data_IF_520127500213
#
_entry.id   IF_520127500213
#
_cell.length_a   1.000
_cell.length_b   1.000
_cell.length_c   1.000
_cell.angle_alpha   90.00
_cell.angle_beta   90.00
_cell.angle_gamma   90.00
#
_symmetry.space_group_name_H-M   'P 1'
#
loop_
_entity.id
_entity.type
_entity.pdbx_description
1 polymer ?
#
# COMPACT_ATOMS: atom_id res chain seq x y z
N UNK A 1 11.94 3.98 -10.23
CA UNK A 1 10.46 4.66 -9.73
C UNK A 1 10.59 5.11 -8.59
N UNK A 2 10.62 6.47 -8.23
CA UNK A 2 10.76 7.01 -6.53
C UNK A 2 8.73 6.71 -6.22
N UNK A 3 8.60 5.32 -5.51
CA UNK A 3 7.33 5.67 -5.01
C UNK A 3 7.19 6.73 -3.30
N UNK A 4 6.10 7.44 -3.34
CA UNK A 4 6.22 8.31 -2.37
C UNK A 4 5.27 8.05 -1.07
N UNK A 5 6.21 8.74 -0.29
CA UNK A 5 5.39 8.38 1.02
C UNK A 5 5.47 9.42 1.63
N UNK A 6 4.22 9.04 3.00
CA UNK A 6 3.25 9.78 3.69
C UNK A 6 3.28 9.43 4.76
N UNK A 7 3.47 10.75 5.81
CA UNK A 7 3.36 10.61 6.73
C UNK A 7 2.14 11.10 7.78
N UNK A 8 1.75 9.74 8.66
CA UNK A 8 0.89 10.22 8.84
C UNK A 8 1.36 10.23 10.91
N UNK A 9 0.48 11.69 11.33
CA UNK A 9 0.07 11.63 12.96
C UNK A 9 -0.15 10.93 13.50
N UNK A 10 -0.10 10.23 14.52
CA UNK A 10 -1.05 8.89 15.61
C UNK A 10 -0.94 9.82 16.44
N UNK A 11 -1.96 9.46 17.46
CA UNK A 11 -1.95 10.17 18.79
C UNK A 11 -0.62 9.98 19.74
N UNK A 12 -0.08 8.44 19.19
CA UNK A 12 1.31 8.01 19.57
C UNK A 12 2.57 8.56 19.34
N UNK A 13 2.57 9.41 17.90
CA UNK A 13 3.74 9.65 17.07
C UNK A 13 3.25 9.90 15.93
N UNK A 14 4.69 10.01 14.90
CA UNK A 14 4.74 10.22 13.20
C UNK A 14 5.05 8.44 13.09
N UNK A 15 4.40 8.18 11.82
CA UNK A 15 4.18 6.97 11.39
C UNK A 15 4.53 6.89 9.71
N UNK A 16 5.65 6.46 9.13
CA UNK A 16 5.91 6.89 7.73
C UNK A 16 5.12 5.49 7.17
N UNK A 17 4.61 5.95 5.94
CA UNK A 17 3.85 4.64 4.84
C UNK A 17 4.71 5.16 3.41
N UNK A 18 4.69 4.45 2.74
CA UNK A 18 4.62 4.30 1.44
C UNK A 18 3.05 3.88 1.28
N UNK A 19 2.76 4.87 0.05
CA UNK A 19 1.34 5.30 -0.55
C UNK A 19 0.63 3.68 -0.62
N UNK A 20 1.45 3.01 -1.52
CA UNK A 20 0.66 1.75 -1.11
C UNK A 20 -0.38 0.99 0.10
N UNK A 21 0.98 0.96 1.20
CA UNK A 21 0.72 0.34 2.37
C UNK A 21 -0.21 1.50 3.13
N UNK A 22 0.14 2.46 2.74
CA UNK A 22 -1.36 3.67 3.25
C UNK A 22 -2.94 2.99 2.65
N UNK A 23 -3.10 2.51 1.55
CA UNK A 23 -4.32 2.36 1.09
C UNK A 23 -4.85 1.17 1.29
N UNK A 24 -3.53 -0.35 1.59
CA UNK A 24 -3.97 -1.12 1.75
C UNK A 24 -4.80 -0.99 3.07
N UNK A 25 -4.60 -0.24 4.41
CA UNK A 25 -5.05 0.13 5.56
C UNK A 25 -6.48 0.43 5.31
N UNK A 26 -6.56 1.02 3.96
CA UNK A 26 -8.14 1.68 4.08
C UNK A 26 -9.02 0.38 3.09
N UNK A 27 -8.14 -0.87 2.82
CA UNK A 27 -8.68 -1.87 1.97
C UNK A 27 -8.65 -1.28 0.74
N UNK A 28 -7.59 -0.55 0.27
CA UNK A 28 -7.49 -0.66 -1.44
C UNK A 28 -6.57 -1.21 -1.93
N UNK A 29 -6.76 -2.10 -2.63
CA UNK A 29 -5.56 -3.16 -3.68
C UNK A 29 -5.83 -2.33 -4.98
N UNK A 30 -4.37 -2.38 -5.26
CA UNK A 30 -3.86 -1.96 -6.62
C UNK A 30 -3.60 -3.20 -7.19
N UNK A 31 -4.65 -3.72 -8.25
CA UNK A 31 -4.30 -4.91 -9.62
C UNK A 31 -3.62 -3.47 -10.67
N UNK A 32 -2.56 -4.36 -11.12
CA UNK A 32 -1.67 -3.34 -12.14
C UNK A 32 -1.20 -4.72 -13.00
N UNK A 33 -1.23 -4.71 -14.62
CA UNK A 33 -0.63 -5.58 -15.32
C UNK A 33 -1.70 -6.28 -15.18
N UNK A 34 -0.92 -7.96 -15.95
CA UNK A 34 -1.62 -9.09 -16.63
C UNK A 34 -2.15 -9.79 -15.29
N UNK A 35 -2.98 -10.57 -14.94
CA UNK A 35 -3.54 -11.46 -14.12
C UNK A 35 -2.19 -12.76 -14.08
N UNK A 36 -1.14 -12.74 -13.15
CA UNK A 36 -0.63 -14.01 -13.00
C UNK A 36 -1.00 -14.52 -11.23
N UNK A 37 -0.29 -15.78 -11.23
CA UNK A 37 -0.38 -16.41 -9.64
C UNK A 37 0.38 -15.69 -8.87
N UNK A 38 1.76 -14.97 -9.15
CA UNK A 38 1.83 -13.94 -8.26
C UNK A 38 0.84 -12.39 -7.69
N UNK A 39 0.52 -11.89 -8.65
CA UNK A 39 -0.20 -11.07 -8.53
C UNK A 39 -1.79 -11.31 -7.87
N UNK A 40 -1.89 -12.79 -8.07
CA UNK A 40 -3.35 -13.31 -7.12
C UNK A 40 -3.19 -13.90 -5.93
N UNK A 41 -2.03 -14.12 -5.47
CA UNK A 41 -1.55 -14.40 -4.00
C UNK A 41 -1.29 -13.39 -3.19
N UNK A 42 -1.34 -12.31 -3.74
CA UNK A 42 -1.21 -10.78 -3.27
C UNK A 42 -3.08 -10.08 -2.96
N UNK A 43 -3.75 -11.15 -3.68
CA UNK A 43 -4.77 -10.73 -2.94
C UNK A 43 -5.97 -11.34 -2.28
N UNK A 44 -5.48 -12.66 -1.57
CA UNK A 44 -5.80 -13.51 -0.84
C UNK A 44 -5.60 -12.92 0.87
#
# INVERSE_FOLDING_TARGET
MLVPYVIEDTGRGERSYDIYSRLLRDRIIFLTGEVNDQSASLVI
#
